data_IF_582326829630
#
_entry.id   IF_582326829630
#
_cell.length_a   1.000
_cell.length_b   1.000
_cell.length_c   1.000
_cell.angle_alpha   90.00
_cell.angle_beta   90.00
_cell.angle_gamma   90.00
#
_symmetry.space_group_name_H-M   'P 1'
#
loop_
_entity.id
_entity.type
_entity.pdbx_description
1 polymer ?
#
# COMPACT_ATOMS: atom_id res chain seq x y z
N UNK A 1 -1.59 -10.24 19.11
CA UNK A 1 -1.88 -9.59 18.43
C UNK A 1 0.06 -8.51 17.82
N UNK A 2 0.65 -8.22 18.75
CA UNK A 2 1.95 -7.69 19.16
C UNK A 2 2.53 -8.87 17.73
N UNK A 3 2.70 -9.94 17.61
CA UNK A 3 3.54 -10.58 16.49
C UNK A 3 2.60 -10.52 15.24
N UNK A 4 1.32 -10.29 15.19
CA UNK A 4 1.31 -10.00 13.68
C UNK A 4 1.07 -8.52 13.15
N UNK A 5 1.44 -7.30 13.94
CA UNK A 5 1.85 -6.02 13.88
C UNK A 5 3.04 -6.32 13.31
N UNK A 6 4.18 -7.28 14.19
CA UNK A 6 5.90 -7.28 13.39
C UNK A 6 5.13 -7.69 12.03
N UNK A 7 4.57 -9.29 11.91
CA UNK A 7 4.46 -9.68 10.29
C UNK A 7 4.12 -8.15 9.49
N UNK A 8 3.19 -7.25 9.74
CA UNK A 8 2.64 -6.09 9.27
C UNK A 8 3.89 -5.52 8.78
N UNK A 9 4.77 -4.89 9.98
CA UNK A 9 5.91 -4.30 9.59
C UNK A 9 7.00 -4.42 8.96
N UNK A 10 6.87 -6.62 8.96
CA UNK A 10 7.92 -6.93 8.25
C UNK A 10 7.70 -6.82 6.82
N UNK A 11 6.46 -7.08 6.57
CA UNK A 11 5.72 -7.01 5.44
C UNK A 11 5.59 -5.47 4.47
N UNK A 12 5.45 -4.40 5.29
CA UNK A 12 5.58 -3.22 4.94
C UNK A 12 7.07 -2.98 4.53
N UNK A 13 8.30 -3.70 5.50
CA UNK A 13 9.46 -3.01 4.81
C UNK A 13 10.22 -3.58 3.59
N UNK A 14 9.40 -4.79 3.43
CA UNK A 14 10.19 -5.54 1.96
C UNK A 14 8.84 -4.86 0.94
N UNK A 15 7.90 -4.91 1.73
CA UNK A 15 7.14 -3.65 0.09
C UNK A 15 7.39 -2.74 -0.33
N UNK A 16 7.92 -1.68 0.66
CA UNK A 16 8.56 -0.83 0.13
C UNK A 16 9.86 -0.94 -0.68
N UNK A 17 10.80 -2.11 -0.53
CA UNK A 17 11.41 -1.99 -1.91
C UNK A 17 11.41 -2.46 -2.77
N UNK A 18 9.88 -3.89 -2.85
CA UNK A 18 9.66 -4.36 -3.74
C UNK A 18 8.79 -2.94 -4.59
N UNK A 19 7.95 -2.35 -4.05
CA UNK A 19 7.55 -0.72 -4.72
C UNK A 19 8.32 -0.31 -5.26
N UNK A 20 9.53 0.24 -4.84
CA UNK A 20 10.86 1.00 -5.71
C UNK A 20 10.97 0.36 -6.67
N UNK A 21 11.67 -1.43 -6.68
CA UNK A 21 11.77 -1.91 -8.03
C UNK A 21 11.19 -2.06 -8.95
N UNK A 22 9.67 -2.34 -9.15
CA UNK A 22 8.48 -2.19 -9.62
C UNK A 22 8.27 -1.09 -10.50
N UNK A 23 7.99 0.04 -9.61
CA UNK A 23 7.98 1.25 -10.23
C UNK A 23 9.09 2.06 -10.92
N UNK A 24 10.75 1.37 -11.18
CA UNK A 24 11.64 1.58 -11.95
C UNK A 24 11.22 0.47 -12.91
N UNK A 25 10.62 -0.62 -13.48
CA UNK A 25 10.69 -1.16 -14.34
C UNK A 25 9.40 -1.05 -15.13
N UNK A 26 8.12 -0.77 -14.35
CA UNK A 26 6.72 -0.51 -14.68
C UNK A 26 6.31 0.11 -13.46
N UNK A 27 5.99 1.06 -13.75
CA UNK A 27 5.19 2.51 -12.78
C UNK A 27 3.46 1.77 -12.37
N UNK A 28 2.90 1.54 -13.70
CA UNK A 28 1.75 1.38 -13.84
C UNK A 28 1.36 0.18 -13.39
N UNK A 29 2.34 -1.14 -13.74
CA UNK A 29 1.97 -2.32 -12.49
C UNK A 29 2.40 -1.74 -10.75
N UNK A 30 2.99 -1.18 -10.86
CA UNK A 30 3.59 -0.98 -8.94
C UNK A 30 2.22 0.02 -8.17
N UNK A 31 1.60 0.87 -9.17
CA UNK A 31 0.64 1.40 -8.50
C UNK A 31 -1.14 0.61 -8.64
N UNK A 32 -0.80 -0.32 -9.29
CA UNK A 32 -2.01 -1.19 -9.92
C UNK A 32 -1.92 -2.72 -8.90
N UNK A 33 -0.93 -3.00 -8.76
CA UNK A 33 -0.69 -4.15 -8.06
C UNK A 33 -1.04 -4.03 -6.50
N UNK A 34 -0.34 -3.12 -5.88
CA UNK A 34 -0.49 -2.74 -4.53
C UNK A 34 -2.16 -2.89 -4.11
N UNK A 35 -3.16 -1.86 -4.56
CA UNK A 35 -4.50 -2.14 -4.65
C UNK A 35 -5.56 -2.74 -4.41
N UNK A 36 -5.10 -3.80 -5.74
CA UNK A 36 -5.35 -5.29 -5.88
C UNK A 36 -5.10 -6.22 -4.32
N UNK A 37 -3.84 -6.63 -4.10
CA UNK A 37 -3.56 -7.03 -2.67
C UNK A 37 -3.83 -6.64 -1.78
N UNK A 38 -4.02 -5.52 -1.62
CA UNK A 38 -4.79 -4.80 -0.35
C UNK A 38 -6.54 -5.51 -0.32
N UNK A 39 -7.42 -5.44 -2.01
CA UNK A 39 -8.56 -5.94 -1.60
C UNK A 39 -8.66 -7.32 -1.56
N UNK A 40 -7.67 -8.25 -1.79
CA UNK A 40 -7.79 -9.45 -1.92
C UNK A 40 -7.57 -9.87 -0.37
N UNK A 41 -6.48 -9.33 0.25
CA UNK A 41 -6.66 -9.29 1.96
C UNK A 41 -7.46 -8.60 2.27
N UNK A 42 -8.67 -7.59 2.10
CA UNK A 42 -9.46 -7.23 2.80
C UNK A 42 -10.66 -8.90 2.47
N UNK A 43 -11.30 -8.84 1.24
CA UNK A 43 -11.64 -10.15 1.11
C UNK A 43 -11.37 -11.22 1.92
N UNK A 44 -10.38 -11.40 2.33
CA UNK A 44 -10.30 -13.16 2.68
C UNK A 44 -10.32 -12.46 4.24
N UNK A 45 -9.98 -11.60 4.88
CA UNK A 45 -10.35 -11.10 6.48
C UNK A 45 -11.57 -11.44 6.33
N UNK A 46 -12.84 -10.56 5.33
CA UNK A 46 -14.13 -10.51 5.80
C UNK A 46 -14.59 -12.28 5.48
N UNK A 47 -14.14 -13.00 4.61
CA UNK A 47 -14.89 -14.29 4.31
C UNK A 47 -14.11 -15.29 5.01
N UNK A 48 -12.44 -15.32 5.75
CA UNK A 48 -12.01 -16.49 6.35
C UNK A 48 -11.14 -15.82 7.64
N UNK A 49 -11.52 -14.26 8.02
CA UNK A 49 -10.81 -13.83 9.37
C UNK A 49 -10.81 -14.10 10.78
N UNK A 50 -12.12 -15.40 11.06
CA UNK A 50 -11.89 -16.07 11.84
C UNK A 50 -11.10 -16.84 12.25
N UNK A 51 -10.18 -17.30 11.42
CA UNK A 51 -8.94 -17.93 11.89
C UNK A 51 -7.81 -16.88 12.16
N UNK A 52 -7.72 -17.12 13.62
CA UNK A 52 -6.56 -15.98 14.00
C UNK A 52 -5.00 -16.34 12.72
N UNK A 53 -4.73 -17.26 12.21
CA UNK A 53 -3.40 -17.56 11.40
C UNK A 53 -4.18 -17.29 9.72
N UNK A 54 -5.34 -17.17 9.62
CA UNK A 54 -5.94 -16.87 8.23
C UNK A 54 -5.51 -14.92 8.25
N UNK A 55 -6.10 -14.29 9.42
CA UNK A 55 -6.11 -13.18 9.71
C UNK A 55 -4.25 -12.69 10.10
N UNK A 56 -3.61 -13.32 10.63
CA UNK A 56 -2.32 -13.24 11.17
C UNK A 56 -1.66 -12.79 9.16
N UNK A 57 -1.87 -13.73 8.30
CA UNK A 57 -1.28 -14.15 6.99
C UNK A 57 -1.43 -12.40 6.04
N UNK A 58 -3.21 -12.53 6.00
CA UNK A 58 -3.92 -11.40 5.30
C UNK A 58 -3.56 -10.04 6.23
N UNK A 59 -3.43 -9.97 7.25
CA UNK A 59 -2.21 -8.41 7.81
C UNK A 59 -1.41 -8.25 7.30
N UNK A 60 -0.39 -9.55 7.43
CA UNK A 60 1.65 -9.16 6.76
C UNK A 60 1.08 -9.60 5.17
N UNK A 61 0.30 -9.66 4.46
CA UNK A 61 0.20 -9.24 2.82
C UNK A 61 -0.78 -8.19 2.79
N UNK A 62 -1.55 -7.54 4.45
CA UNK A 62 -1.87 -6.10 3.61
C UNK A 62 -0.61 -5.33 3.98
N UNK A 63 0.21 -5.47 4.92
CA UNK A 63 1.82 -4.76 5.72
C UNK A 63 2.22 -4.98 3.94
N UNK A 64 2.81 -5.95 3.27
CA UNK A 64 3.69 -5.96 2.44
C UNK A 64 3.00 -5.31 0.93
N UNK A 65 1.44 -4.78 0.78
CA UNK A 65 0.93 -4.28 -0.33
C UNK A 65 0.92 -2.99 -0.27
N UNK A 66 0.52 -2.28 1.35
CA UNK A 66 0.56 -1.03 1.41
C UNK A 66 1.69 -0.51 1.56
N UNK A 67 3.00 -0.83 2.29
CA UNK A 67 4.44 -0.68 1.72
C UNK A 67 4.83 -0.23 0.61
N UNK A 68 4.20 -0.46 -0.70
CA UNK A 68 4.29 -0.53 -1.91
C UNK A 68 3.80 0.59 -2.45
N UNK A 69 2.60 1.45 -1.77
CA UNK A 69 1.46 2.24 -2.39
C UNK A 69 1.97 3.43 -2.28
N UNK A 70 2.93 4.21 -1.21
CA UNK A 70 3.68 5.25 -1.03
C UNK A 70 5.09 5.47 -2.19
N UNK A 71 5.58 4.40 -2.29
CA UNK A 71 6.68 4.29 -2.95
C UNK A 71 6.02 4.39 -4.59
N UNK A 72 5.26 4.02 -4.83
CA UNK A 72 4.87 3.94 -6.45
C UNK A 72 3.91 5.09 -6.64
N UNK A 73 3.25 5.86 -5.51
CA UNK A 73 2.56 6.87 -6.30
C UNK A 73 3.61 8.01 -5.95
N UNK A 74 4.11 8.06 -5.15
CA UNK A 74 5.49 9.33 -4.62
C UNK A 74 5.97 9.13 -6.09
N UNK A 75 6.82 8.22 -6.52
CA UNK A 75 7.51 7.86 -7.64
C UNK A 75 6.54 8.54 -8.77
N UNK A 76 5.04 7.99 -8.79
CA UNK A 76 4.49 8.63 -10.27
C UNK A 76 4.30 9.69 -9.96
N UNK A 77 3.90 10.44 -8.97
CA UNK A 77 3.98 12.38 -9.19
C UNK A 77 4.92 12.71 -9.14
N UNK A 78 6.43 12.67 -8.94
CA UNK A 78 7.21 13.29 -9.46
C UNK A 78 7.48 12.97 -10.41
N UNK A 79 7.36 11.93 -11.18
CA UNK A 79 7.95 11.69 -13.25
C UNK A 79 6.59 12.52 -13.86
N UNK A 80 5.13 12.71 -13.00
CA UNK A 80 4.09 13.30 -13.96
C UNK A 80 4.10 14.59 -13.55
N UNK A 81 4.39 15.23 -12.97
CA UNK A 81 4.82 16.70 -12.36
C UNK A 81 5.59 17.25 -11.59
N UNK A 82 6.78 17.09 -12.39
CA UNK A 82 8.55 16.95 -11.96
C UNK A 82 8.61 18.66 -11.39
N UNK A 83 8.08 19.68 -12.19
CA UNK A 83 8.30 20.87 -11.67
C UNK A 83 7.47 21.88 -10.66
N UNK A 84 6.43 20.78 -10.37
CA UNK A 84 4.96 21.17 -9.21
C UNK A 84 5.09 19.61 -8.35
N UNK A 85 6.06 19.28 -7.76
CA UNK A 85 6.16 18.10 -7.14
C UNK A 85 5.69 18.17 -5.69
N UNK A 86 6.20 19.55 -5.46
CA UNK A 86 5.17 20.05 -3.97
C UNK A 86 3.74 20.01 -3.77
N UNK A 87 3.50 21.05 -5.19
CA UNK A 87 2.26 21.54 -5.38
C UNK A 87 1.37 19.69 -5.41
N UNK A 88 1.78 19.34 -6.06
CA UNK A 88 0.94 17.53 -6.45
C UNK A 88 1.26 17.11 -5.33
N UNK A 89 2.34 17.28 -4.43
CA UNK A 89 2.63 16.44 -3.23
C UNK A 89 1.50 16.93 -1.92
N UNK A 90 0.98 18.00 -2.34
CA UNK A 90 0.04 18.59 -1.23
C UNK A 90 -1.72 17.55 -1.86
N UNK A 91 -1.68 17.98 -2.75
CA UNK A 91 -2.87 17.44 -3.45
C UNK A 91 -3.00 15.70 -3.43
N UNK A 92 -1.91 14.77 -3.20
CA UNK A 92 -1.68 13.90 -2.86
C UNK A 92 -2.38 13.24 -1.56
N UNK A 93 -1.72 14.23 -0.55
CA UNK A 93 -2.32 13.61 1.05
C UNK A 93 -3.36 14.63 0.82
N UNK A 94 -3.90 15.52 0.31
CA UNK A 94 -5.43 15.71 0.48
C UNK A 94 -6.40 14.74 0.04
N UNK A 95 -6.38 13.99 -0.97
CA UNK A 95 -6.62 12.81 -1.49
C UNK A 95 -6.63 11.16 -0.53
N UNK A 96 -5.60 11.21 -0.09
CA UNK A 96 -5.52 10.38 0.81
C UNK A 96 -6.59 11.02 1.78
N UNK A 97 -6.38 11.72 2.59
CA UNK A 97 -7.16 12.27 4.15
C UNK A 97 -8.69 12.29 3.26
N UNK A 98 -8.78 13.08 1.90
CA UNK A 98 -10.39 12.47 1.73
C UNK A 98 -10.66 10.91 1.62
N UNK A 99 -9.85 10.09 1.06
CA UNK A 99 -10.06 8.72 0.95
C UNK A 99 -10.01 7.76 2.21
N UNK A 100 -9.59 8.51 3.23
CA UNK A 100 -9.75 7.77 4.51
C UNK A 100 -11.37 8.50 5.27
N UNK A 101 -11.19 9.42 5.48
CA UNK A 101 -12.56 10.13 5.88
C UNK A 101 -13.38 9.45 5.18
N UNK A 102 -13.73 9.30 3.99
CA UNK A 102 -14.30 8.39 3.62
C UNK A 102 -15.20 6.91 3.37
N UNK A 103 -13.85 5.93 4.17
CA UNK A 103 -13.72 4.98 4.84
C UNK A 103 -14.17 4.89 6.36
N UNK A 104 -13.64 5.78 6.69
CA UNK A 104 -14.09 6.01 8.12
C UNK A 104 -15.27 5.59 8.59
#
# INVERSE_FOLDING_TARGET
>A
ISLVLLGYGIGGFFGNFAGGFMAERNLKAAVALAPLLIALSALVLLTLGASPVTAAIAVAAWGFAFGAVPVGLQTWLVRAAPDEAESAGGLMVATFQVAIALGA
#
